data_IF_945593083995
#
_entry.id   IF_945593083995
#
_cell.length_a   1.000
_cell.length_b   1.000
_cell.length_c   1.000
_cell.angle_alpha   90.00
_cell.angle_beta   90.00
_cell.angle_gamma   90.00
#
_symmetry.space_group_name_H-M   'P 1'
#
loop_
_entity.id
_entity.type
_entity.pdbx_description
1 polymer ?
#
# COMPACT_ATOMS: atom_id res chain seq x y z
N UNK A 1 -4.26 20.91 -13.75
CA UNK A 1 -3.00 21.29 -12.99
C UNK A 1 -2.24 19.85 -12.24
N UNK A 2 -1.12 20.22 -12.33
CA UNK A 2 -0.57 19.07 -12.66
C UNK A 2 -0.49 18.29 -11.23
N UNK A 3 -0.34 17.59 -10.79
CA UNK A 3 -0.24 16.19 -10.12
C UNK A 3 1.30 16.27 -9.68
N UNK A 4 1.88 16.34 -8.73
CA UNK A 4 3.00 16.43 -8.22
C UNK A 4 2.99 14.22 -7.98
N UNK A 5 4.31 13.51 -9.17
CA UNK A 5 4.24 12.41 -8.50
C UNK A 5 4.86 12.04 -7.22
N UNK A 6 5.39 13.35 -6.23
CA UNK A 6 6.25 12.73 -5.47
C UNK A 6 6.02 13.63 -4.18
N UNK A 7 4.46 13.93 -4.05
CA UNK A 7 4.17 14.67 -2.99
C UNK A 7 3.44 13.73 -2.10
N UNK A 8 3.87 14.17 -0.38
CA UNK A 8 3.55 13.02 0.74
C UNK A 8 2.15 12.45 0.35
N UNK A 9 2.12 11.37 0.56
CA UNK A 9 0.94 11.11 0.13
C UNK A 9 0.08 11.17 1.03
N UNK A 10 -0.88 11.88 1.31
CA UNK A 10 -1.94 12.09 1.92
C UNK A 10 -2.91 11.32 1.80
N UNK A 11 -2.84 10.64 2.98
CA UNK A 11 -3.57 8.78 3.03
C UNK A 11 -4.67 9.31 4.44
N UNK A 12 -6.12 8.64 4.08
CA UNK A 12 -6.76 9.13 4.72
C UNK A 12 -6.24 9.38 6.44
N UNK A 13 -6.35 10.34 7.07
CA UNK A 13 -6.16 10.04 8.49
C UNK A 13 -4.59 10.98 8.45
N UNK A 14 -4.42 11.44 7.37
CA UNK A 14 -2.62 11.82 7.37
C UNK A 14 -2.90 13.38 7.06
N UNK A 15 -3.28 14.40 7.99
CA UNK A 15 -4.13 15.74 7.78
C UNK A 15 -2.55 16.62 7.74
N UNK A 16 -1.96 16.43 8.08
CA UNK A 16 -0.27 17.20 8.49
C UNK A 16 0.33 16.90 7.15
N UNK A 17 0.04 16.16 6.21
CA UNK A 17 1.23 15.24 5.16
C UNK A 17 2.28 14.75 5.58
N UNK A 18 2.61 14.25 6.43
CA UNK A 18 4.06 13.45 7.06
C UNK A 18 4.01 12.25 6.78
N UNK A 19 3.00 11.32 6.04
CA UNK A 19 3.67 10.81 5.67
C UNK A 19 2.64 9.40 6.63
N UNK A 20 2.59 10.12 8.40
CA UNK A 20 2.17 9.06 9.33
C UNK A 20 0.59 9.20 9.48
N UNK A 21 -0.16 8.76 10.21
CA UNK A 21 -1.38 8.94 11.43
C UNK A 21 -1.52 8.88 12.32
N UNK A 22 -1.14 10.02 13.22
CA UNK A 22 -0.60 10.32 14.45
C UNK A 22 -1.49 11.48 15.36
N UNK A 23 -1.09 11.65 16.40
CA UNK A 23 -1.31 12.56 17.00
C UNK A 23 -1.36 13.79 16.68
N UNK A 24 -0.23 14.05 16.22
CA UNK A 24 -0.22 15.33 14.89
C UNK A 24 -1.23 15.81 14.17
N UNK A 25 -1.74 14.48 13.06
CA UNK A 25 -3.35 14.68 12.64
C UNK A 25 -4.46 15.23 13.46
N UNK A 26 -4.32 14.45 14.38
CA UNK A 26 -5.40 14.59 15.08
C UNK A 26 -5.34 16.27 15.99
N UNK A 27 -4.27 17.04 16.41
CA UNK A 27 -4.04 18.37 16.70
C UNK A 27 -4.57 18.86 15.22
N UNK A 28 -4.14 18.39 13.59
CA UNK A 28 -4.49 19.49 12.20
C UNK A 28 -6.75 19.26 12.38
N UNK A 29 -6.86 17.96 12.69
CA UNK A 29 -8.43 18.18 12.77
C UNK A 29 -8.90 18.91 13.95
N UNK A 30 -8.30 18.61 14.72
CA UNK A 30 -9.04 19.74 15.86
C UNK A 30 -9.21 20.93 15.85
N UNK A 31 -8.08 21.35 15.06
CA UNK A 31 -8.03 22.94 14.30
C UNK A 31 -8.97 22.90 13.82
N UNK A 32 -9.39 22.36 12.54
CA UNK A 32 -10.55 22.48 11.55
C UNK A 32 -11.63 22.41 11.81
N UNK A 33 -12.14 21.57 12.73
CA UNK A 33 -13.20 20.59 13.53
C UNK A 33 -14.60 21.82 12.95
N UNK A 34 -15.54 21.47 12.66
CA UNK A 34 -16.70 22.06 12.57
C UNK A 34 -16.47 23.40 11.71
N UNK A 35 -15.73 23.11 10.58
CA UNK A 35 -15.92 23.80 9.21
C UNK A 35 -17.01 23.00 8.16
N UNK A 36 -17.80 23.95 7.49
CA UNK A 36 -19.22 23.04 7.53
C UNK A 36 -19.05 22.99 5.51
N UNK A 37 -18.13 24.06 4.80
CA UNK A 37 -18.08 23.78 3.84
C UNK A 37 -16.92 23.63 3.12
N UNK A 38 -16.04 23.60 2.22
CA UNK A 38 -15.10 24.26 1.23
C UNK A 38 -14.00 24.01 2.60
N UNK A 39 -13.86 22.57 3.11
CA UNK A 39 -13.08 21.63 4.25
C UNK A 39 -11.91 21.34 3.06
N UNK A 40 -10.42 21.07 3.13
CA UNK A 40 -9.79 20.46 2.75
C UNK A 40 -9.10 19.22 3.88
N UNK A 41 -8.45 18.51 2.79
CA UNK A 41 -7.99 17.19 3.97
C UNK A 41 -6.87 17.77 5.14
N UNK A 42 -6.08 18.62 4.36
CA UNK A 42 -5.12 19.25 5.54
C UNK A 42 -5.45 20.44 6.81
N UNK A 43 -6.96 20.70 6.50
CA UNK A 43 -8.03 20.99 7.51
C UNK A 43 -9.18 19.85 8.16
N UNK A 44 -8.68 18.90 8.18
CA UNK A 44 -9.09 17.82 8.69
C UNK A 44 -10.27 17.24 7.67
N UNK A 45 -10.56 17.08 6.38
CA UNK A 45 -11.47 16.60 5.86
C UNK A 45 -11.04 15.23 5.26
N UNK A 46 -11.16 13.99 6.14
CA UNK A 46 -11.04 12.91 6.22
C UNK A 46 -11.64 11.89 4.75
N UNK A 47 -13.00 12.37 4.74
CA UNK A 47 -13.77 11.49 3.67
C UNK A 47 -14.13 12.27 3.16
N UNK A 48 -13.91 13.72 2.49
CA UNK A 48 -13.78 14.50 1.48
C UNK A 48 -14.86 14.84 1.32
N UNK A 49 -16.02 15.09 2.55
CA UNK A 49 -17.30 15.09 1.52
C UNK A 49 -17.45 17.01 1.72
N UNK A 50 -16.09 17.46 2.42
CA UNK A 50 -15.98 19.22 2.22
C UNK A 50 -16.73 19.83 3.47
N UNK A 51 -16.87 19.02 4.46
CA UNK A 51 -17.08 19.56 6.19
C UNK A 51 -15.97 18.88 7.10
N UNK A 52 -15.75 19.43 7.99
CA UNK A 52 -14.75 19.02 9.36
C UNK A 52 -15.66 18.67 10.33
N UNK A 53 -16.05 17.09 10.30
CA UNK A 53 -16.78 16.46 11.62
C UNK A 53 -16.42 15.40 12.29
N UNK A 54 -17.43 14.72 12.65
CA UNK A 54 -16.88 13.59 13.42
C UNK A 54 -17.08 12.50 12.48
N UNK A 55 -17.41 12.01 11.25
CA UNK A 55 -17.27 11.16 10.25
C UNK A 55 -15.50 11.50 9.81
N UNK A 56 -14.73 12.47 10.02
CA UNK A 56 -13.69 12.89 9.44
C UNK A 56 -12.84 11.97 10.66
N UNK A 57 -12.93 12.70 11.69
CA UNK A 57 -12.34 12.26 12.92
C UNK A 57 -12.79 10.57 12.84
N UNK A 58 -13.49 9.80 12.83
CA UNK A 58 -13.97 8.13 12.80
C UNK A 58 -12.83 7.80 11.67
N UNK A 59 -12.57 8.70 10.29
CA UNK A 59 -11.33 8.15 9.22
C UNK A 59 -9.91 8.56 9.99
N UNK A 60 -9.58 9.16 10.62
CA UNK A 60 -8.34 9.13 11.71
C UNK A 60 -8.40 8.09 12.33
N UNK A 61 -9.52 7.71 13.15
CA UNK A 61 -9.20 6.69 14.24
C UNK A 61 -8.69 5.59 13.33
N UNK A 62 -9.69 5.09 12.50
CA UNK A 62 -9.56 4.00 11.61
C UNK A 62 -8.09 3.57 10.91
N UNK A 63 -7.24 4.70 11.09
CA UNK A 63 -5.84 4.54 10.14
C UNK A 63 -4.88 4.98 10.83
N UNK A 64 -5.29 5.19 12.38
CA UNK A 64 -4.42 4.95 13.74
C UNK A 64 -3.49 4.56 13.39
N UNK A 65 -1.83 4.88 13.38
CA UNK A 65 -0.85 4.13 13.41
C UNK A 65 -0.45 4.07 12.21
N UNK A 66 -0.88 4.16 10.67
CA UNK A 66 -0.70 4.18 9.29
C UNK A 66 0.42 4.52 8.70
N UNK A 67 1.06 3.90 8.19
CA UNK A 67 2.09 4.81 7.38
C UNK A 67 2.29 4.80 5.69
N UNK A 68 2.05 5.35 5.13
CA UNK A 68 1.91 5.69 3.95
C UNK A 68 3.88 5.45 3.35
N UNK A 69 4.11 4.34 3.34
CA UNK A 69 5.06 3.50 2.90
C UNK A 69 4.47 3.37 1.49
N UNK A 70 5.17 4.06 0.51
CA UNK A 70 5.19 3.64 -0.69
C UNK A 70 5.55 2.35 -1.05
N UNK A 71 4.46 0.96 -0.82
CA UNK A 71 5.01 -0.63 -0.78
C UNK A 71 6.03 -0.42 -2.40
N UNK A 72 6.83 -0.89 -1.98
CA UNK A 72 7.79 -1.47 -3.59
C UNK A 72 7.25 -2.60 -3.72
N UNK A 73 6.91 -2.67 -4.16
CA UNK A 73 6.51 -4.23 -4.76
C UNK A 73 7.64 -5.35 -5.00
N UNK A 74 7.48 -6.08 -3.88
CA UNK A 74 8.36 -7.05 -3.86
C UNK A 74 9.22 -7.43 -5.36
N UNK A 75 9.96 -7.33 -5.61
CA UNK A 75 10.12 -8.16 -7.09
C UNK A 75 10.41 -9.45 -6.99
N UNK A 76 9.49 -10.10 -7.01
CA UNK A 76 9.08 -11.50 -7.21
C UNK A 76 10.45 -12.39 -7.98
N UNK A 77 11.78 -12.13 -7.11
CA UNK A 77 12.89 -12.61 -7.61
C UNK A 77 12.76 -14.41 -8.00
N UNK A 78 12.83 -14.31 -9.53
CA UNK A 78 12.44 -15.05 -10.30
C UNK A 78 13.77 -16.06 -9.70
N UNK A 79 13.33 -17.36 -9.41
CA UNK A 79 14.18 -18.51 -8.85
C UNK A 79 14.40 -19.14 -10.03
N UNK A 80 15.81 -19.06 -10.25
CA UNK A 80 16.63 -19.76 -11.27
C UNK A 80 16.40 -21.43 -10.95
N UNK A 81 15.58 -22.46 -12.05
CA UNK A 81 15.49 -23.58 -12.08
C UNK A 81 16.99 -24.36 -12.71
N UNK A 82 17.90 -24.29 -11.53
CA UNK A 82 18.97 -25.53 -12.54
C UNK A 82 18.95 -27.22 -12.34
N UNK A 83 17.50 -27.92 -11.64
CA UNK A 83 16.94 -28.89 -11.58
C UNK A 83 15.96 -29.43 -12.01
N UNK A 84 14.78 -28.85 -12.70
CA UNK A 84 13.94 -29.18 -13.57
C UNK A 84 14.44 -29.89 -14.78
N UNK A 85 15.28 -29.31 -15.58
CA UNK A 85 16.31 -29.96 -17.04
C UNK A 85 16.46 -31.10 -16.52
N UNK A 86 17.69 -31.21 -15.34
CA UNK A 86 18.35 -32.45 -15.19
C UNK A 86 17.36 -33.64 -15.05
N UNK A 87 16.02 -33.70 -14.32
CA UNK A 87 15.20 -34.31 -13.83
C UNK A 87 14.75 -35.09 -15.36
N UNK A 88 13.88 -34.30 -15.65
CA UNK A 88 13.92 -34.35 -17.62
C UNK A 88 14.50 -35.52 -18.09
N UNK A 89 15.80 -34.77 -18.31
CA UNK A 89 17.29 -35.41 -19.59
C UNK A 89 17.30 -36.83 -18.42
N UNK A 90 17.31 -37.01 -17.12
CA UNK A 90 17.56 -38.02 -16.45
C UNK A 90 16.28 -39.21 -16.67
N UNK A 91 15.15 -38.53 -16.77
CA UNK A 91 13.73 -39.39 -16.93
C UNK A 91 13.83 -39.79 -18.80
N UNK A 92 13.98 -39.38 -19.13
CA UNK A 92 14.51 -39.76 -20.68
C UNK A 92 15.72 -40.46 -21.01
N UNK A 93 16.78 -40.64 -20.60
CA UNK A 93 18.22 -41.75 -20.49
C UNK A 93 17.39 -42.76 -19.88
N UNK A 94 16.92 -42.96 -18.66
CA UNK A 94 15.91 -43.90 -18.28
C UNK A 94 15.03 -45.13 -18.70
N UNK A 95 14.33 -43.88 -19.97
CA UNK A 95 13.15 -44.91 -20.28
C UNK A 95 14.16 -45.30 -21.79
N UNK A 96 14.92 -44.51 -22.35
CA UNK A 96 15.76 -45.19 -23.67
C UNK A 96 16.59 -46.41 -23.27
N UNK A 97 17.21 -46.78 -21.62
CA UNK A 97 18.00 -47.96 -21.57
C UNK A 97 17.11 -49.10 -20.84
N UNK A 98 16.15 -48.88 -21.13
CA UNK A 98 15.00 -50.35 -20.68
C UNK A 98 15.43 -51.00 -22.05
N UNK A 99 16.04 -52.18 -21.60
CA UNK A 99 16.42 -53.63 -22.95
C UNK A 99 14.86 -53.83 -22.89
N UNK A 100 14.76 -53.85 -24.39
CA UNK A 100 13.09 -54.48 -24.56
C UNK A 100 13.78 -56.04 -24.60
N UNK A 101 11.93 -56.63 -23.90
CA UNK A 101 12.46 -57.82 -23.19
C UNK A 101 12.95 -58.86 -24.16
N UNK A 102 13.64 -60.06 -24.14
CA UNK A 102 13.92 -61.22 -23.91
C UNK A 102 15.01 -61.64 -23.27
#
# INVERSE_FOLDING_TARGET
VSHNPDGPLIGPGDFNGDGTVDSADLAAWSEGFSTPTNATTAAGDGDRDGDVDGADFLVWQRNLGATTIASSAAAAAAVPEPGAAVLMLAAVGLAWHRPWGR
#
